data_IF_481874069786
#
_entry.id   IF_481874069786
#
_cell.length_a   1.000
_cell.length_b   1.000
_cell.length_c   1.000
_cell.angle_alpha   90.00
_cell.angle_beta   90.00
_cell.angle_gamma   90.00
#
_symmetry.space_group_name_H-M   'P 1'
#
loop_
_entity.id
_entity.type
_entity.pdbx_description
1 polymer ?
#
# COMPACT_ATOMS: atom_id res chain seq x y z
N UNK A 1 20.27 -8.95 -9.66
CA UNK A 1 19.52 -7.91 -8.95
C UNK A 1 17.82 -8.09 -9.32
N UNK A 2 17.54 -8.45 -7.50
CA UNK A 2 16.17 -8.74 -7.06
C UNK A 2 14.87 -7.94 -8.38
N UNK A 3 13.94 -9.00 -8.97
CA UNK A 3 13.31 -8.32 -9.93
C UNK A 3 11.98 -6.89 -9.45
N UNK A 4 11.74 -7.62 -8.09
CA UNK A 4 11.12 -6.30 -6.71
C UNK A 4 12.22 -5.10 -6.61
N UNK A 5 13.14 -4.98 -7.03
CA UNK A 5 14.18 -3.99 -6.96
C UNK A 5 14.14 -2.86 -8.41
N UNK A 6 13.14 -3.86 -9.38
CA UNK A 6 13.66 -2.89 -10.55
C UNK A 6 12.03 -2.57 -10.54
N UNK A 7 11.26 -2.70 -10.11
CA UNK A 7 9.88 -2.20 -10.27
C UNK A 7 9.72 -1.76 -9.30
N UNK A 8 10.54 -1.44 -8.37
CA UNK A 8 10.41 0.00 -7.53
C UNK A 8 11.01 1.53 -8.11
N UNK A 9 12.04 0.68 -8.84
CA UNK A 9 12.90 2.05 -9.06
C UNK A 9 11.44 2.49 -10.46
N UNK A 10 10.97 1.44 -11.14
CA UNK A 10 9.66 2.15 -12.15
C UNK A 10 8.87 3.21 -11.75
N UNK A 11 8.31 2.45 -10.62
CA UNK A 11 7.58 3.22 -9.15
C UNK A 11 7.89 4.27 -9.38
N UNK A 12 9.16 4.56 -8.65
CA UNK A 12 9.95 6.02 -8.08
C UNK A 12 9.69 7.16 -9.29
N UNK A 13 10.27 6.22 -10.37
CA UNK A 13 10.51 7.07 -11.88
C UNK A 13 9.20 7.61 -12.44
N UNK A 14 7.94 6.92 -12.12
CA UNK A 14 6.34 7.23 -12.73
C UNK A 14 5.67 7.95 -11.77
N UNK A 15 6.07 8.04 -10.10
CA UNK A 15 5.57 9.11 -9.36
C UNK A 15 6.35 10.28 -9.85
N UNK A 16 7.36 10.18 -9.86
CA UNK A 16 8.25 11.66 -10.38
C UNK A 16 8.07 12.15 -11.61
N UNK A 17 7.48 11.61 -12.15
CA UNK A 17 7.21 12.18 -13.65
C UNK A 17 6.06 13.41 -13.54
N UNK A 18 6.39 14.59 -14.26
CA UNK A 18 5.36 16.07 -14.00
C UNK A 18 3.85 15.71 -14.41
N UNK A 19 3.65 14.19 -15.52
CA UNK A 19 2.07 14.02 -15.38
C UNK A 19 1.26 13.10 -14.48
N UNK A 20 2.16 13.06 -13.78
CA UNK A 20 1.51 12.22 -12.17
C UNK A 20 0.80 13.33 -11.69
N UNK A 21 -0.51 13.12 -11.04
CA UNK A 21 -1.26 14.00 -11.05
C UNK A 21 -1.68 12.67 -9.13
N UNK A 22 -2.01 13.10 -8.29
CA UNK A 22 -2.77 12.81 -6.90
C UNK A 22 -3.29 13.85 -6.26
N UNK A 23 -4.26 13.60 -5.86
CA UNK A 23 -5.41 14.35 -5.18
C UNK A 23 -6.42 13.94 -4.38
N UNK A 24 -5.69 14.36 -3.42
CA UNK A 24 -6.47 13.95 -1.48
C UNK A 24 -7.85 14.80 -1.74
N UNK A 25 -9.25 14.05 -1.46
CA UNK A 25 -10.47 15.46 -1.48
C UNK A 25 -10.26 15.36 0.09
N UNK A 26 -10.45 16.83 0.19
CA UNK A 26 -11.30 17.03 1.37
C UNK A 26 -12.34 16.62 2.30
N UNK A 27 -11.89 15.43 3.75
CA UNK A 27 -12.41 14.92 4.16
C UNK A 27 -12.92 15.80 5.34
N UNK A 28 -13.75 15.50 6.58
CA UNK A 28 -14.20 16.10 7.65
C UNK A 28 -13.21 16.57 8.24
N UNK A 29 -13.18 17.25 9.21
CA UNK A 29 -12.25 17.90 10.61
C UNK A 29 -12.50 16.49 11.90
N UNK A 30 -13.16 15.66 12.08
CA UNK A 30 -13.90 14.76 12.53
C UNK A 30 -12.42 13.59 12.19
N UNK A 31 -11.95 13.07 10.60
CA UNK A 31 -11.64 12.03 11.02
C UNK A 31 -9.99 12.78 11.68
N UNK A 32 -9.24 13.53 11.45
CA UNK A 32 -8.36 14.33 11.50
C UNK A 32 -7.83 13.84 13.32
N UNK A 33 -8.67 13.62 13.78
CA UNK A 33 -8.91 14.00 15.48
C UNK A 33 -8.77 11.98 15.69
N UNK A 34 -9.43 11.70 14.74
CA UNK A 34 -9.70 10.16 14.94
C UNK A 34 -8.20 8.94 14.05
N UNK A 35 -7.44 9.89 13.03
CA UNK A 35 -6.28 9.87 12.80
C UNK A 35 -5.01 10.21 13.29
N UNK A 36 -5.51 10.44 14.51
CA UNK A 36 -4.04 11.25 15.49
C UNK A 36 -4.17 10.64 17.16
N UNK A 37 -5.08 9.86 17.21
CA UNK A 37 -5.71 8.97 18.56
C UNK A 37 -5.76 7.19 18.44
N UNK A 38 -5.08 6.40 19.08
CA UNK A 38 -4.81 5.43 19.70
C UNK A 38 -5.41 4.12 18.51
N UNK A 39 -6.80 3.39 19.47
CA UNK A 39 -7.42 2.29 18.83
C UNK A 39 -8.27 2.88 17.34
N UNK A 40 -8.91 4.33 17.10
CA UNK A 40 -9.67 4.49 16.47
C UNK A 40 -8.89 5.17 15.00
N UNK A 41 -7.44 5.41 15.24
CA UNK A 41 -6.75 5.30 14.28
C UNK A 41 -6.16 3.88 13.50
N UNK A 42 -5.76 2.92 14.30
CA UNK A 42 -5.55 1.74 13.70
C UNK A 42 -6.23 1.05 13.35
N UNK A 43 -7.79 1.03 13.65
CA UNK A 43 -9.06 0.82 13.14
C UNK A 43 -9.18 1.56 11.50
N UNK A 44 -8.83 2.52 11.50
CA UNK A 44 -9.05 3.22 10.04
C UNK A 44 -7.77 2.48 8.96
N UNK A 45 -6.80 2.77 9.90
CA UNK A 45 -5.75 1.57 9.03
C UNK A 45 -5.74 0.95 8.31
N UNK A 46 -6.29 -0.10 9.40
CA UNK A 46 -6.48 -2.17 9.16
C UNK A 46 -7.95 -2.12 8.05
N UNK A 47 -8.62 -0.70 8.33
CA UNK A 47 -9.45 -0.96 6.62
C UNK A 47 -9.13 -0.19 5.73
N UNK A 48 -8.31 0.29 5.87
CA UNK A 48 -7.85 1.10 4.65
C UNK A 48 -6.91 0.17 3.96
N UNK A 49 -6.08 -0.06 4.98
CA UNK A 49 -5.05 -1.28 3.75
C UNK A 49 -6.09 -2.41 3.00
N UNK A 50 -7.47 -2.84 3.69
CA UNK A 50 -8.28 -4.07 3.17
C UNK A 50 -8.75 -3.65 2.03
N UNK A 51 -9.44 -2.37 2.09
CA UNK A 51 -10.12 -2.23 0.62
C UNK A 51 -9.33 -1.47 -0.28
N UNK A 52 -7.86 -0.85 0.07
CA UNK A 52 -6.93 -0.16 -0.81
C UNK A 52 -6.73 -1.23 -1.72
N UNK A 53 -6.10 -2.24 -1.04
CA UNK A 53 -5.33 -3.13 -2.01
C UNK A 53 -6.72 -4.06 -2.53
N UNK A 54 -7.91 -4.27 -2.50
CA UNK A 54 -8.83 -4.75 -3.28
C UNK A 54 -9.24 -3.50 -4.14
N UNK A 55 -9.30 -2.41 -3.84
CA UNK A 55 -9.31 -1.58 -5.16
C UNK A 55 -8.71 -1.37 -6.03
N UNK A 56 -7.39 -1.69 -5.79
CA UNK A 56 -6.30 -1.38 -6.73
C UNK A 56 -6.04 -2.82 -7.25
N UNK A 57 -6.13 -4.31 -6.88
CA UNK A 57 -6.06 -5.32 -7.54
C UNK A 57 -7.09 -5.65 -8.95
N UNK A 58 -8.86 -5.39 -7.99
CA UNK A 58 -9.63 -4.94 -9.18
C UNK A 58 -9.24 -3.77 -10.43
N UNK A 59 -9.19 -2.93 -10.03
CA UNK A 59 -8.47 -1.81 -11.24
C UNK A 59 -7.23 -2.09 -12.25
N UNK A 60 -6.60 -3.23 -11.79
CA UNK A 60 -5.35 -3.79 -12.54
C UNK A 60 -6.51 -4.83 -13.45
N UNK A 61 -6.81 -6.06 -12.56
CA UNK A 61 -7.55 -7.02 -13.11
C UNK A 61 -8.23 -6.29 -14.43
N UNK A 62 -9.21 -5.32 -14.14
CA UNK A 62 -10.52 -5.21 -15.34
C UNK A 62 -9.53 -4.53 -16.39
N UNK A 63 -8.28 -3.52 -15.80
CA UNK A 63 -7.72 -2.89 -16.67
C UNK A 63 -7.12 -3.73 -18.10
N UNK A 64 -6.29 -4.94 -17.27
CA UNK A 64 -5.21 -5.79 -18.00
C UNK A 64 -5.42 -7.22 -17.61
N UNK A 65 -6.44 -7.67 -18.41
CA UNK A 65 -7.45 -8.87 -18.04
C UNK A 65 -6.67 -10.12 -18.95
N UNK A 66 -6.02 -9.60 -19.31
CA UNK A 66 -4.80 -10.58 -20.04
C UNK A 66 -3.71 -11.12 -19.61
N UNK A 67 -3.23 -10.08 -18.33
CA UNK A 67 -2.07 -10.74 -17.68
C UNK A 67 -2.19 -11.79 -16.88
N UNK A 68 -1.14 -12.43 -16.41
CA UNK A 68 -1.16 -13.20 -15.64
C UNK A 68 -1.10 -12.75 -13.69
N UNK A 69 -2.61 -14.23 -13.37
CA UNK A 69 -2.60 -13.63 -12.25
C UNK A 69 -1.82 -13.24 -11.03
N UNK A 70 -0.63 -14.43 -11.17
CA UNK A 70 0.58 -14.21 -10.38
C UNK A 70 1.33 -12.42 -10.59
N UNK A 71 1.47 -11.71 -11.80
CA UNK A 71 1.77 -11.01 -12.22
C UNK A 71 1.12 -9.39 -11.48
N UNK A 72 -0.53 -9.49 -11.99
CA UNK A 72 -0.99 -8.71 -11.56
C UNK A 72 -1.26 -8.76 -9.75
N UNK A 73 -1.62 -9.75 -9.23
CA UNK A 73 -0.26 -9.47 -7.66
C UNK A 73 0.57 -8.65 -7.42
N UNK A 74 1.29 -8.88 -8.17
CA UNK A 74 2.36 -8.61 -7.39
C UNK A 74 2.19 -7.19 -8.02
N UNK A 75 1.69 -6.21 -8.95
CA UNK A 75 2.06 -5.34 -9.16
C UNK A 75 0.96 -4.02 -8.13
N UNK A 76 -0.48 -5.39 -7.65
CA UNK A 76 -1.88 -4.68 -6.89
C UNK A 76 -0.48 -4.28 -5.68
N UNK A 77 0.56 -5.53 -5.38
CA UNK A 77 1.21 -4.79 -4.16
C UNK A 77 2.18 -3.69 -4.27
N UNK A 78 2.55 -3.83 -4.92
CA UNK A 78 3.54 -2.72 -5.63
C UNK A 78 2.95 -1.54 -5.61
N UNK A 79 1.82 -0.89 -5.91
CA UNK A 79 1.12 -0.11 -5.63
C UNK A 79 0.84 0.11 -4.39
N UNK A 80 0.33 -0.96 -3.26
CA UNK A 80 -0.42 -0.65 -1.98
C UNK A 80 1.39 -0.69 -0.77
N UNK A 81 2.38 -0.46 -1.66
CA UNK A 81 3.22 -0.56 -0.91
C UNK A 81 3.57 0.68 -0.02
N UNK A 82 4.22 0.58 1.18
CA UNK A 82 4.86 2.06 1.93
C UNK A 82 5.80 2.38 0.90
N UNK A 83 6.81 2.56 0.36
CA UNK A 83 6.80 2.89 -0.69
C UNK A 83 6.34 3.76 -1.32
N UNK A 84 5.41 3.46 -2.27
CA UNK A 84 4.35 4.33 -2.90
C UNK A 84 3.58 5.44 -2.36
N UNK A 85 3.08 4.67 -0.94
CA UNK A 85 2.10 5.61 0.07
C UNK A 85 3.14 6.91 0.09
N UNK A 86 4.35 6.31 0.71
CA UNK A 86 5.27 7.72 1.44
C UNK A 86 5.69 8.38 -0.08
N UNK A 87 6.12 7.94 -1.10
CA UNK A 87 6.26 8.66 -2.34
C UNK A 87 4.95 9.61 -2.89
N UNK A 88 3.73 9.42 -3.06
CA UNK A 88 2.59 9.77 -3.36
C UNK A 88 2.83 11.33 -1.98
N UNK A 89 2.88 10.83 -0.56
CA UNK A 89 2.38 11.98 0.15
C UNK A 89 3.87 13.20 0.10
N UNK A 90 5.10 12.48 -0.29
CA UNK A 90 6.35 14.10 -0.68
C UNK A 90 5.82 14.50 -1.78
N UNK A 91 5.31 13.87 -2.43
CA UNK A 91 5.33 14.61 -4.29
C UNK A 91 4.00 15.41 -4.05
N UNK A 92 3.06 15.12 -2.85
CA UNK A 92 1.67 15.71 -3.07
C UNK A 92 1.97 17.04 -2.32
N UNK A 93 2.95 17.04 -1.38
CA UNK A 93 3.43 17.91 -0.22
C UNK A 93 2.53 17.55 0.88
N UNK A 94 1.65 16.39 1.02
CA UNK A 94 0.88 16.75 2.14
C UNK A 94 1.76 16.36 3.84
N UNK A 95 2.44 15.91 3.45
CA UNK A 95 3.71 15.64 4.11
C UNK A 95 4.83 16.49 3.99
N UNK A 96 5.22 17.60 5.03
CA UNK A 96 6.22 19.05 4.65
C UNK A 96 8.07 18.50 5.12
N UNK A 97 8.00 17.40 5.75
CA UNK A 97 9.40 16.82 5.72
C UNK A 97 10.03 15.67 5.29
N UNK A 98 11.06 15.43 4.86
CA UNK A 98 11.77 14.45 4.45
C UNK A 98 11.70 12.98 4.94
N UNK A 99 10.93 12.04 4.71
CA UNK A 99 11.28 10.85 5.59
C UNK A 99 12.89 10.49 5.33
N UNK A 100 13.09 9.90 6.67
CA UNK A 100 14.51 9.81 6.09
C UNK A 100 15.25 8.69 7.04
N UNK A 101 13.96 8.14 7.85
CA UNK A 101 13.84 6.69 8.27
C UNK A 101 13.09 5.63 8.38
N UNK A 102 13.51 4.52 9.12
CA UNK A 102 12.19 3.31 8.63
C UNK A 102 10.84 3.50 9.34
N UNK A 103 11.18 4.25 10.64
CA UNK A 103 10.04 4.60 10.96
C UNK A 103 8.90 5.66 10.89
N UNK A 104 9.95 6.37 10.28
CA UNK A 104 8.98 8.06 9.55
C UNK A 104 8.10 7.25 7.88
N UNK A 105 8.93 6.45 7.11
CA UNK A 105 8.19 5.73 6.36
C UNK A 105 7.35 4.73 6.70
N UNK A 106 7.20 3.90 8.15
CA UNK A 106 5.95 3.20 8.36
C UNK A 106 5.03 4.28 8.71
N UNK A 107 5.06 5.20 9.17
CA UNK A 107 4.18 6.72 10.32
C UNK A 107 3.38 7.16 8.86
N UNK A 108 4.21 7.29 8.11
CA UNK A 108 3.70 8.03 6.82
C UNK A 108 2.44 6.75 5.74
N UNK A 109 2.72 6.23 5.38
CA UNK A 109 2.02 4.47 4.89
C UNK A 109 0.98 4.75 5.40
N UNK A 110 1.16 4.37 7.23
CA UNK A 110 -0.07 4.48 7.97
C UNK A 110 -1.20 5.23 7.91
N UNK A 111 -0.28 6.73 7.94
CA UNK A 111 -1.59 7.75 7.87
C UNK A 111 -2.00 7.78 6.43
N UNK A 112 -1.69 7.24 5.35
CA UNK A 112 -2.14 7.39 4.02
C UNK A 112 -3.34 6.05 4.07
N UNK A 113 -3.12 4.95 4.86
CA UNK A 113 -3.95 4.13 5.18
C UNK A 113 -5.10 4.97 5.83
N UNK A 114 -4.86 5.57 6.62
CA UNK A 114 -5.77 5.78 7.90
C UNK A 114 -6.82 6.49 6.85
N UNK A 115 -6.07 7.61 5.79
CA UNK A 115 -6.84 8.53 4.98
C UNK A 115 -7.94 7.76 4.40
N UNK A 116 -7.33 6.59 3.47
CA UNK A 116 -8.46 5.68 3.14
C UNK A 116 -9.28 5.15 3.74
N UNK A 117 -9.11 4.71 4.82
CA UNK A 117 -10.26 4.08 5.98
C UNK A 117 -11.00 5.57 6.44
N UNK A 118 -10.93 6.77 6.35
CA UNK A 118 -12.04 7.47 6.96
C UNK A 118 -12.77 7.81 5.41
N UNK A 119 -11.85 8.06 4.52
CA UNK A 119 -12.82 7.98 2.86
C UNK A 119 -13.70 7.41 2.69
N UNK A 120 -13.18 6.20 3.08
CA UNK A 120 -14.54 4.78 2.95
C UNK A 120 -15.56 5.43 3.60
N UNK A 121 -15.12 5.61 4.85
CA UNK A 121 -16.55 5.35 6.25
C UNK A 121 -17.28 6.64 5.82
N UNK A 122 -16.78 8.00 5.21
CA UNK A 122 -17.24 8.90 4.79
C UNK A 122 -17.93 9.00 3.52
N UNK A 123 -17.52 8.38 2.55
CA UNK A 123 -17.85 8.52 1.03
C UNK A 123 -18.94 6.88 0.55
N UNK A 124 -18.28 6.42 1.25
CA UNK A 124 -18.37 4.69 0.97
C UNK A 124 -17.76 3.89 -0.36
N UNK A 125 -18.38 3.02 -0.32
CA UNK A 125 -17.55 2.17 -1.25
C UNK A 125 -17.03 2.48 -2.68
N UNK A 126 -18.46 2.91 -3.11
CA UNK A 126 -18.58 3.13 -4.69
C UNK A 126 -17.16 4.46 -4.75
N UNK A 127 -17.85 5.70 -4.22
CA UNK A 127 -16.77 6.50 -4.17
C UNK A 127 -15.25 6.23 -3.36
N UNK A 128 -15.07 5.49 -3.01
CA UNK A 128 -13.36 5.20 -3.06
C UNK A 128 -13.42 4.51 -4.18
N UNK A 129 -13.61 3.71 -4.44
CA UNK A 129 -13.29 2.98 -5.94
C UNK A 129 -13.16 3.86 -7.01
N UNK A 130 -13.95 4.53 -7.58
CA UNK A 130 -13.65 6.24 -8.09
C UNK A 130 -12.80 6.75 -8.04
N UNK A 131 -12.46 6.97 -6.51
CA UNK A 131 -11.17 7.99 -6.26
C UNK A 131 -9.92 6.92 -6.72
N UNK A 132 -9.69 5.74 -6.25
CA UNK A 132 -8.98 4.93 -6.42
C UNK A 132 -8.41 5.02 -7.81
N UNK A 133 -9.27 4.44 -8.98
CA UNK A 133 -9.45 4.68 -9.73
C UNK A 133 -8.59 6.16 -10.63
N UNK A 134 -9.11 7.23 -10.13
CA UNK A 134 -8.39 8.20 -10.55
C UNK A 134 -7.46 8.59 -10.38
N UNK A 135 -6.73 8.26 -9.28
CA UNK A 135 -5.79 8.32 -8.73
C UNK A 135 -4.54 7.26 -8.67
N UNK A 136 -5.16 6.15 -8.60
CA UNK A 136 -4.10 4.83 -9.14
C UNK A 136 -3.90 4.76 -10.83
N UNK A 137 -5.28 5.27 -11.57
CA UNK A 137 -4.95 4.46 -12.82
C UNK A 137 -4.14 5.11 -13.51
N UNK A 138 -3.56 6.29 -13.55
CA UNK A 138 -2.67 6.83 -14.15
C UNK A 138 -1.84 6.24 -13.96
N UNK A 139 -1.05 6.52 -12.59
CA UNK A 139 0.34 5.41 -12.32
C UNK A 139 0.13 4.26 -12.77
N UNK A 140 -1.01 3.33 -12.64
CA UNK A 140 -1.19 1.76 -13.32
C UNK A 140 -0.76 2.04 -14.65
N UNK A 141 -1.42 2.81 -15.60
CA UNK A 141 -1.10 3.20 -16.81
C UNK A 141 0.56 3.41 -17.27
N UNK A 142 1.01 4.32 -16.89
CA UNK A 142 2.41 4.05 -16.89
C UNK A 142 3.62 3.32 -16.14
N UNK A 143 3.04 2.64 -15.52
CA UNK A 143 3.74 1.33 -14.52
C UNK A 143 3.53 0.15 -15.03
N UNK A 144 2.73 -0.44 -15.12
CA UNK A 144 2.46 -1.70 -15.57
C UNK A 144 2.59 -2.69 -16.68
N UNK A 145 2.22 -1.60 -17.56
CA UNK A 145 3.17 -2.45 -18.96
C UNK A 145 4.39 -2.33 -19.18
N UNK A 146 5.09 -1.58 -18.45
CA UNK A 146 6.32 -1.52 -18.03
C UNK A 146 7.24 -2.70 -17.14
N UNK A 147 6.67 -2.75 -16.61
CA UNK A 147 7.06 -4.22 -15.81
C UNK A 147 6.73 -5.25 -15.88
N UNK A 148 5.39 -5.35 -16.71
CA UNK A 148 5.14 -6.53 -17.69
C UNK A 148 5.91 -7.15 -18.39
N UNK A 149 6.90 -5.95 -19.53
CA UNK A 149 7.65 -6.08 -20.37
C UNK A 149 8.77 -6.82 -19.79
N UNK A 150 9.58 -6.49 -18.63
CA UNK A 150 10.53 -6.68 -18.33
C UNK A 150 10.14 -9.13 -17.67
N UNK A 151 8.36 -8.94 -16.88
CA UNK A 151 8.37 -9.64 -16.05
C UNK A 151 7.93 -10.92 -17.50
N UNK A 152 7.78 -10.96 -18.85
CA UNK A 152 7.60 -11.78 -19.52
C UNK A 152 8.90 -12.10 -20.62
N UNK A 153 10.21 -11.28 -19.67
CA UNK A 153 11.56 -11.78 -20.37
C UNK A 153 11.70 -13.35 -19.57
N UNK A 154 12.59 -13.74 -20.48
CA UNK A 154 13.27 -15.06 -19.97
C UNK A 154 13.83 -14.62 -18.52
N UNK A 155 13.94 -15.23 -17.64
CA UNK A 155 14.76 -15.52 -16.13
C UNK A 155 15.89 -15.58 -17.05
N UNK A 156 17.54 -14.95 -16.76
CA UNK A 156 18.68 -15.60 -17.14
C UNK A 156 18.96 -16.92 -16.14
N UNK A 157 19.42 -17.94 -16.42
CA UNK A 157 19.74 -19.21 -15.87
C UNK A 157 20.17 -18.98 -14.98
N UNK A 158 19.59 -19.29 -13.70
CA UNK A 158 19.63 -19.28 -12.21
C UNK A 158 20.90 -20.49 -11.80
N UNK A 159 21.99 -19.58 -11.76
CA UNK A 159 23.04 -20.56 -11.34
C UNK A 159 22.51 -21.06 -9.96
N UNK A 160 22.54 -22.27 -9.62
CA UNK A 160 21.78 -23.17 -8.57
C UNK A 160 22.79 -22.20 -7.23
N UNK A 161 21.46 -21.51 -6.19
CA UNK A 161 21.80 -21.46 -5.38
C UNK A 161 20.35 -21.39 -4.14
N UNK A 162 20.80 -22.35 -3.60
CA UNK A 162 19.68 -23.49 -2.67
C UNK A 162 19.72 -22.54 -1.17
N UNK A 163 19.54 -21.41 -1.34
CA UNK A 163 19.96 -21.06 0.36
C UNK A 163 19.17 -19.52 0.64
N UNK A 164 18.06 -19.33 -0.23
CA UNK A 164 17.58 -17.99 0.57
C UNK A 164 15.99 -17.70 0.76
N UNK A 165 15.18 -18.87 0.50
CA UNK A 165 14.22 -18.96 0.83
C UNK A 165 13.41 -18.91 1.90
N UNK A 166 14.73 -19.20 3.17
CA UNK A 166 14.02 -19.18 4.65
C UNK A 166 13.81 -17.79 5.85
N UNK A 167 14.42 -16.51 5.22
CA UNK A 167 14.56 -15.47 5.57
C UNK A 167 13.60 -14.65 5.67
N UNK A 168 12.77 -14.38 3.98
CA UNK A 168 11.79 -13.55 3.62
C UNK A 168 10.62 -14.08 4.28
N UNK A 169 10.43 -15.13 4.27
CA UNK A 169 9.12 -16.19 4.93
C UNK A 169 9.05 -15.74 6.89
N UNK A 170 9.76 -15.60 7.53
CA UNK A 170 10.22 -15.74 8.99
C UNK A 170 9.67 -13.93 9.09
N UNK A 171 10.03 -13.32 8.21
CA UNK A 171 9.65 -11.88 8.64
C UNK A 171 8.49 -11.07 8.54
N UNK A 172 7.90 -12.05 7.59
CA UNK A 172 6.25 -12.01 6.77
C UNK A 172 5.65 -12.31 7.91
N UNK A 173 5.59 -13.69 8.56
CA UNK A 173 5.37 -14.23 9.82
C UNK A 173 5.55 -13.59 11.02
N UNK A 174 6.59 -13.00 11.02
CA UNK A 174 6.52 -12.01 12.57
C UNK A 174 6.02 -10.61 12.42
N UNK A 175 5.55 -10.18 10.93
CA UNK A 175 4.97 -8.89 11.08
C UNK A 175 3.31 -9.21 11.63
N UNK A 176 2.97 -10.30 11.02
CA UNK A 176 1.49 -10.55 11.30
C UNK A 176 1.20 -11.57 12.47
N UNK A 177 2.15 -12.04 13.24
CA UNK A 177 2.32 -12.19 14.54
C UNK A 177 2.26 -11.14 15.53
N UNK A 178 2.64 -10.03 15.21
CA UNK A 178 2.75 -8.96 16.25
C UNK A 178 1.41 -8.37 16.11
N UNK A 179 0.78 -8.09 15.14
CA UNK A 179 -0.42 -7.53 14.92
C UNK A 179 -1.49 -8.54 15.38
N UNK A 180 -1.47 -9.94 15.83
CA UNK A 180 -2.50 -10.79 16.14
C UNK A 180 -1.98 -10.42 18.18
N UNK A 181 -0.98 -10.67 18.73
CA UNK A 181 -1.12 -10.36 20.05
C UNK A 181 -1.34 -9.24 20.49
N UNK A 182 -1.45 -8.57 19.79
CA UNK A 182 -1.54 -6.69 20.61
C UNK A 182 -3.29 -7.10 20.60
N UNK A 183 -4.18 -7.98 19.44
CA UNK A 183 -5.37 -7.76 19.25
C UNK A 183 -5.90 -8.84 20.38
N UNK A 184 -5.33 -9.77 21.14
CA UNK A 184 -5.59 -10.86 22.59
C UNK A 184 -4.95 -10.52 23.43
N UNK A 185 -4.31 -9.48 24.13
CA UNK A 185 -4.23 -8.83 25.08
C UNK A 185 -5.03 -8.32 25.52
N UNK A 186 -5.72 -7.14 24.77
CA UNK A 186 -6.77 -6.63 25.01
C UNK A 186 -7.93 -7.00 25.23
N UNK A 187 -8.14 -7.78 24.96
CA UNK A 187 -9.79 -8.22 25.05
C UNK A 187 -9.33 -9.15 26.57
N UNK A 188 -8.48 -9.79 27.15
CA UNK A 188 -8.17 -9.86 28.49
C UNK A 188 -8.04 -9.15 29.32
N UNK A 189 -7.84 -7.70 29.44
CA UNK A 189 -7.82 -6.77 30.06
C UNK A 189 -9.12 -6.01 30.64
N UNK A 190 -10.35 -6.47 30.08
CA UNK A 190 -11.75 -5.79 30.67
C UNK A 190 -12.88 -7.00 31.18
N UNK A 191 -11.91 -7.94 31.96
CA UNK A 191 -12.69 -8.80 32.47
C UNK A 191 -12.52 -9.22 33.70
N UNK A 192 -11.73 -8.35 35.02
CA UNK A 192 -12.05 -8.39 36.28
C UNK A 192 -11.92 -7.46 37.13
N UNK A 193 -13.44 -6.43 37.22
CA UNK A 193 -13.34 -5.40 38.25
C UNK A 193 -15.18 -5.75 38.30
N UNK A 194 -15.52 -6.63 39.00
CA UNK A 194 -16.14 -6.96 39.92
C UNK A 194 -16.25 -7.06 41.54
#
# INVERSE_FOLDING_TARGET
MSDRIKYKQHLLRAISHPSFTFVFEPLDSYWRIRATSGMSRELLEFTGDGFLLRCVLRMIYWRWPSYPAAFITQMAHLLVSNLCFCSILLRTRVVKYAITTAGELKSAADTFEAYVGAYFRQRGEEQLDRWICANFGSLAENLVPICYEEYRLPRPAKMSSTRKRHVDDDEARRSKRYKLSVFTDRTNTLGHST
#
